data_IF_394161455869
#
_entry.id   IF_394161455869
#
_cell.length_a   1.000
_cell.length_b   1.000
_cell.length_c   1.000
_cell.angle_alpha   90.00
_cell.angle_beta   90.00
_cell.angle_gamma   90.00
#
_symmetry.space_group_name_H-M   'P 1'
#
loop_
_entity.id
_entity.type
_entity.pdbx_description
1 polymer ?
#
# COMPACT_ATOMS: atom_id res chain seq x y z
N UNK A 1 -17.42 9.43 20.13
CA UNK A 1 -18.09 7.99 19.91
C UNK A 1 -20.15 8.48 19.49
N UNK A 2 -20.12 9.85 20.04
CA UNK A 2 -21.38 10.28 20.30
C UNK A 2 -22.79 10.19 19.13
N UNK A 3 -22.19 9.57 17.63
CA UNK A 3 -23.01 9.28 17.11
C UNK A 3 -22.57 8.00 16.05
N UNK A 4 -22.91 7.01 16.15
CA UNK A 4 -22.40 5.67 15.33
C UNK A 4 -22.75 6.01 14.33
N UNK A 5 -21.38 5.84 13.15
CA UNK A 5 -21.66 6.10 11.52
C UNK A 5 -22.68 5.10 11.42
N UNK A 6 -23.24 5.43 10.47
CA UNK A 6 -24.55 4.11 9.44
C UNK A 6 -22.97 2.75 9.54
N UNK A 7 -23.40 1.87 9.79
CA UNK A 7 -22.09 0.74 9.42
C UNK A 7 -21.04 0.06 10.47
N UNK A 8 -20.93 0.89 11.19
CA UNK A 8 -19.64 0.83 12.52
C UNK A 8 -20.74 -0.36 13.39
N UNK A 9 -20.24 -1.69 13.54
CA UNK A 9 -21.10 -2.76 14.93
C UNK A 9 -19.70 -2.84 15.44
N UNK A 10 -20.35 -2.71 16.85
CA UNK A 10 -19.47 -2.65 17.94
C UNK A 10 -20.46 -3.32 18.95
N UNK A 11 -19.67 -4.33 20.19
CA UNK A 11 -20.56 -4.94 20.89
C UNK A 11 -19.75 -5.21 22.13
N UNK A 12 -20.17 -5.56 22.90
CA UNK A 12 -19.41 -6.13 24.47
C UNK A 12 -19.92 -7.34 24.62
N UNK A 13 -19.94 -8.05 26.31
CA UNK A 13 -19.97 -8.95 26.66
C UNK A 13 -21.14 -8.84 27.40
N UNK A 14 -22.23 -9.70 27.39
CA UNK A 14 -23.15 -9.55 27.92
C UNK A 14 -23.26 -10.10 29.68
N UNK A 15 -24.15 -9.12 30.00
CA UNK A 15 -24.11 -9.45 31.74
C UNK A 15 -22.34 -9.08 32.56
N UNK A 16 -21.45 -8.42 31.52
CA UNK A 16 -20.56 -8.05 32.02
C UNK A 16 -20.36 -6.54 32.97
N UNK A 17 -19.67 -6.09 33.40
CA UNK A 17 -19.17 -5.04 34.08
C UNK A 17 -18.74 -4.05 32.84
N UNK A 18 -18.67 -4.09 31.96
CA UNK A 18 -18.23 -3.61 30.71
C UNK A 18 -19.97 -2.74 30.03
N UNK A 19 -20.62 -4.03 30.38
CA UNK A 19 -21.92 -3.69 29.76
C UNK A 19 -22.68 -2.99 30.58
N UNK A 20 -22.61 -2.78 31.79
CA UNK A 20 -22.85 -2.33 32.86
C UNK A 20 -22.91 -0.73 32.89
N UNK A 21 -21.00 -0.40 32.65
CA UNK A 21 -20.51 0.86 32.72
C UNK A 21 -21.08 1.06 31.14
N UNK A 22 -21.47 0.76 30.39
CA UNK A 22 -21.64 1.41 29.12
C UNK A 22 -23.29 1.64 29.14
N UNK A 23 -24.16 0.85 29.75
CA UNK A 23 -25.60 1.39 30.20
C UNK A 23 -25.60 2.62 30.99
N UNK A 24 -24.82 2.57 32.00
CA UNK A 24 -25.16 4.10 33.08
C UNK A 24 -24.32 5.30 32.27
N UNK A 25 -23.44 4.72 31.83
CA UNK A 25 -22.90 6.55 31.29
C UNK A 25 -23.70 6.99 30.08
N UNK A 26 -23.51 5.46 28.76
CA UNK A 26 -24.02 5.92 27.81
C UNK A 26 -25.55 4.99 26.82
N UNK A 27 -26.33 5.25 27.17
CA UNK A 27 -27.61 4.69 27.32
C UNK A 27 -27.76 4.10 26.25
N UNK A 28 -27.79 5.16 25.30
CA UNK A 28 -28.21 5.06 23.59
C UNK A 28 -26.97 4.15 23.22
N UNK A 29 -25.92 4.40 22.87
CA UNK A 29 -24.85 3.80 23.13
C UNK A 29 -25.12 1.73 23.31
N UNK A 30 -25.38 1.70 24.13
CA UNK A 30 -25.83 0.32 24.99
C UNK A 30 -27.22 -0.52 23.97
N UNK A 31 -28.37 0.40 24.08
CA UNK A 31 -29.05 0.49 23.06
C UNK A 31 -28.78 0.00 21.53
N UNK A 32 -27.98 0.73 20.92
CA UNK A 32 -27.07 0.32 19.59
C UNK A 32 -26.51 -1.40 20.02
N UNK A 33 -25.69 -1.38 20.82
CA UNK A 33 -25.00 -2.74 21.32
C UNK A 33 -25.75 -3.87 22.25
N UNK A 34 -26.87 -3.73 22.44
CA UNK A 34 -27.54 -5.06 23.05
C UNK A 34 -28.01 -5.90 21.95
N UNK A 35 -28.13 -5.61 20.19
CA UNK A 35 -28.29 -6.68 19.46
C UNK A 35 -26.88 -7.24 18.90
N UNK A 36 -25.30 -6.74 19.33
CA UNK A 36 -24.78 -7.52 19.07
C UNK A 36 -23.57 -8.29 20.00
N UNK A 37 -24.23 -7.88 21.03
CA UNK A 37 -23.27 -8.33 22.31
C UNK A 37 -23.33 -9.94 22.30
N UNK A 38 -22.15 -10.61 22.84
CA UNK A 38 -21.61 -11.99 22.85
C UNK A 38 -21.43 -12.25 24.09
N UNK A 39 -21.56 -13.47 24.27
CA UNK A 39 -21.88 -14.07 25.61
C UNK A 39 -20.41 -14.26 26.53
N UNK A 40 -19.46 -14.57 25.84
CA UNK A 40 -18.26 -14.48 26.21
C UNK A 40 -17.39 -13.25 25.44
N UNK A 41 -15.83 -13.10 26.44
CA UNK A 41 -14.65 -12.19 25.30
C UNK A 41 -14.20 -13.20 24.09
N UNK A 42 -14.05 -14.45 23.60
CA UNK A 42 -13.31 -15.33 22.60
C UNK A 42 -14.39 -14.63 21.56
N UNK A 43 -15.49 -15.30 21.75
CA UNK A 43 -16.61 -14.99 20.66
C UNK A 43 -16.43 -13.36 20.16
N UNK A 44 -16.28 -12.41 21.12
CA UNK A 44 -16.40 -11.40 20.26
C UNK A 44 -14.87 -11.11 19.81
N UNK A 45 -13.41 -11.57 20.28
CA UNK A 45 -12.56 -11.78 19.88
C UNK A 45 -12.59 -12.33 18.43
N UNK A 46 -13.14 -13.73 18.21
CA UNK A 46 -13.63 -14.48 17.37
C UNK A 46 -14.23 -13.70 15.82
N UNK A 47 -15.30 -12.56 16.49
CA UNK A 47 -16.34 -12.16 15.00
C UNK A 47 -15.15 -10.70 15.00
N UNK A 48 -14.40 -10.13 15.65
CA UNK A 48 -13.03 -9.28 15.30
C UNK A 48 -12.45 -9.73 13.91
N UNK A 49 -11.93 -10.94 14.42
CA UNK A 49 -11.02 -12.06 13.25
C UNK A 49 -11.57 -12.41 12.32
N UNK A 50 -13.21 -12.85 12.46
CA UNK A 50 -14.00 -13.50 11.11
C UNK A 50 -13.78 -12.45 9.79
N UNK A 51 -13.58 -13.50 8.47
CA UNK A 51 -13.60 -13.01 7.24
C UNK A 51 -14.92 -12.69 6.06
N UNK A 52 -15.64 -12.41 6.13
CA UNK A 52 -16.05 -10.93 6.34
C UNK A 52 -16.35 -10.43 7.86
N UNK A 53 -15.69 -9.43 8.62
CA UNK A 53 -15.94 -9.08 9.32
C UNK A 53 -17.07 -9.00 10.14
N UNK A 54 -17.48 -9.53 11.63
CA UNK A 54 -19.11 -9.57 12.01
C UNK A 54 -18.77 -8.51 12.51
N UNK A 55 -17.84 -8.09 13.63
CA UNK A 55 -17.97 -6.58 14.44
C UNK A 55 -16.53 -5.77 14.17
N UNK A 56 -16.39 -4.44 14.08
CA UNK A 56 -15.44 -3.58 13.56
C UNK A 56 -14.92 -3.06 15.08
N UNK A 57 -15.63 -3.31 15.91
CA UNK A 57 -14.61 -3.04 17.38
C UNK A 57 -15.64 -3.33 18.53
N UNK A 58 -14.70 -3.75 19.66
CA UNK A 58 -15.20 -4.83 20.63
C UNK A 58 -14.94 -4.12 22.11
N UNK A 59 -15.64 -3.85 22.93
CA UNK A 59 -15.52 -2.84 24.19
C UNK A 59 -15.36 -3.86 24.94
N UNK A 60 -14.24 -4.08 26.07
CA UNK A 60 -13.88 -4.67 27.12
C UNK A 60 -12.99 -4.48 28.20
N UNK A 61 -12.40 -4.68 29.03
CA UNK A 61 -11.33 -5.02 30.08
C UNK A 61 -10.03 -4.61 29.35
N UNK A 62 -9.55 -3.89 29.67
CA UNK A 62 -7.84 -3.50 28.98
C UNK A 62 -7.33 -4.46 29.18
N UNK A 63 -7.08 -5.09 30.27
CA UNK A 63 -6.20 -5.64 30.48
C UNK A 63 -6.39 -7.26 30.07
N UNK A 64 -7.39 -7.59 29.57
CA UNK A 64 -8.12 -8.73 28.98
C UNK A 64 -7.47 -8.33 27.48
N UNK A 65 -7.79 -7.39 26.99
CA UNK A 65 -7.93 -7.25 25.55
C UNK A 65 -6.64 -7.21 24.87
N UNK A 66 -5.29 -6.20 25.96
CA UNK A 66 -3.99 -6.35 25.52
C UNK A 66 -3.13 -7.54 25.80
N UNK A 67 -4.09 -8.70 26.94
CA UNK A 67 -3.32 -9.68 26.64
C UNK A 67 -3.65 -10.95 25.45
N UNK A 68 -4.89 -10.74 25.00
CA UNK A 68 -5.27 -11.45 23.91
C UNK A 68 -4.85 -10.87 22.32
N UNK A 69 -4.24 -9.41 22.23
CA UNK A 69 -3.53 -9.09 21.50
C UNK A 69 -2.44 -9.49 21.36
N UNK A 70 -1.88 -9.70 22.52
CA UNK A 70 -0.34 -10.18 23.01
C UNK A 70 -0.33 -11.72 22.18
N UNK A 71 -1.24 -12.39 22.33
CA UNK A 71 -1.12 -13.52 21.82
C UNK A 71 -1.58 -13.89 20.54
N UNK A 72 -2.05 -12.54 19.89
CA UNK A 72 -2.47 -13.42 18.83
C UNK A 72 -1.39 -13.66 18.09
N UNK A 73 -1.07 -14.39 16.98
CA UNK A 73 -0.34 -15.01 15.77
C UNK A 73 -0.04 -13.94 14.46
N UNK A 74 -1.56 -13.80 14.10
CA UNK A 74 -1.91 -12.86 12.78
C UNK A 74 -1.62 -11.55 12.94
N UNK A 75 -1.65 -11.10 14.38
CA UNK A 75 -1.54 -9.65 14.78
C UNK A 75 -2.82 -8.59 13.84
N UNK A 76 -3.77 -9.58 13.95
CA UNK A 76 -4.76 -8.59 13.23
C UNK A 76 -5.80 -7.77 13.67
N UNK A 77 -5.45 -8.02 15.31
CA UNK A 77 -6.04 -7.23 16.21
C UNK A 77 -5.14 -6.03 17.05
N UNK A 78 -5.43 -4.89 17.07
CA UNK A 78 -4.86 -3.89 18.20
C UNK A 78 -5.77 -3.05 18.92
N UNK A 79 -5.12 -2.82 20.50
CA UNK A 79 -5.90 -1.79 21.69
C UNK A 79 -6.24 -0.47 20.64
N UNK A 80 -7.08 0.56 21.08
CA UNK A 80 -7.37 1.44 20.73
C UNK A 80 -7.74 2.38 21.48
N UNK A 81 -7.14 3.38 21.83
CA UNK A 81 -7.87 4.88 22.42
C UNK A 81 -6.95 4.64 24.19
N UNK A 82 -7.23 5.62 25.15
CA UNK A 82 -7.37 5.26 26.45
C UNK A 82 -8.45 4.68 27.24
N UNK A 83 -8.46 3.80 28.35
CA UNK A 83 -9.48 2.84 28.82
C UNK A 83 -10.14 4.41 29.51
N UNK A 84 -11.59 3.52 29.29
CA UNK A 84 -13.09 4.37 29.53
C UNK A 84 -12.91 4.88 30.74
N UNK A 85 -12.65 3.78 31.58
CA UNK A 85 -12.97 3.50 33.41
C UNK A 85 -11.57 2.88 33.55
N UNK A 86 -10.54 4.01 35.09
CA UNK A 86 -10.08 3.72 35.53
C UNK A 86 -10.42 2.67 36.47
N UNK A 87 -10.95 1.31 36.28
CA UNK A 87 -10.77 0.45 37.13
C UNK A 87 -9.88 -0.77 37.49
N UNK A 88 -9.73 -0.84 39.08
CA UNK A 88 -8.57 -1.79 39.16
C UNK A 88 -9.08 -3.43 40.05
N UNK A 89 -8.59 -3.93 39.60
CA UNK A 89 -9.23 -5.21 40.44
C UNK A 89 -8.67 -5.40 41.92
N UNK A 90 -9.56 -6.03 42.30
CA UNK A 90 -9.46 -6.50 43.89
C UNK A 90 -9.85 -7.81 44.51
N UNK A 91 -9.63 -7.78 45.82
CA UNK A 91 -9.88 -9.51 46.39
C UNK A 91 -10.96 -8.84 47.43
N UNK A 92 -11.98 -9.16 47.33
CA UNK A 92 -13.13 -9.18 48.10
C UNK A 92 -12.83 -9.97 49.24
N UNK A 93 -13.82 -9.74 50.64
CA UNK A 93 -13.37 -10.41 51.61
C UNK A 93 -14.90 -10.29 52.46
N UNK A 94 -15.46 -10.99 53.55
CA UNK A 94 -17.01 -11.27 53.88
C UNK A 94 -16.54 -9.73 54.66
N UNK A 95 -17.77 -9.27 54.63
CA UNK A 95 -17.86 -7.48 55.64
C UNK A 95 -17.28 -7.77 56.99
N UNK A 96 -16.88 -7.05 57.75
CA UNK A 96 -15.73 -7.13 59.31
C UNK A 96 -14.78 -8.19 59.73
N UNK A 97 -14.07 -8.97 58.42
CA UNK A 97 -13.19 -9.61 58.61
C UNK A 97 -12.23 -9.25 59.37
N UNK A 98 -11.53 -9.59 59.95
CA UNK A 98 -10.32 -9.74 60.57
C UNK A 98 -8.44 -9.24 59.67
N UNK A 99 -9.41 -10.20 58.32
CA UNK A 99 -8.30 -10.78 57.91
C UNK A 99 -7.56 -9.29 56.53
N UNK A 100 -8.62 -8.29 56.80
CA UNK A 100 -8.99 -7.30 55.45
C UNK A 100 -7.43 -6.36 56.04
N UNK A 101 -7.28 -5.94 56.81
CA UNK A 101 -6.04 -5.14 57.00
C UNK A 101 -4.48 -6.12 56.73
N UNK A 102 -4.41 -7.33 57.10
CA UNK A 102 -3.46 -7.77 57.27
C UNK A 102 -2.93 -8.30 55.16
N UNK A 103 -3.87 -8.46 54.56
CA UNK A 103 -4.33 -8.88 53.11
C UNK A 103 -4.04 -7.76 52.84
N UNK A 104 -4.84 -6.29 52.45
CA UNK A 104 -4.24 -5.02 52.14
C UNK A 104 -3.03 -4.34 52.47
N UNK A 105 -2.34 -4.81 53.78
CA UNK A 105 -1.12 -4.41 53.83
C UNK A 105 0.01 -5.19 53.33
N UNK A 106 -0.08 -6.26 52.79
CA UNK A 106 0.81 -7.42 52.34
C UNK A 106 0.47 -7.33 50.69
N UNK A 107 -0.55 -6.83 50.17
CA UNK A 107 -0.97 -6.35 48.87
C UNK A 107 -0.02 -5.04 48.67
N UNK A 108 -0.34 -3.73 49.31
CA UNK A 108 0.53 -2.53 49.08
C UNK A 108 1.95 -2.96 49.43
N UNK A 109 2.77 -4.23 50.11
CA UNK A 109 4.10 -4.49 50.29
C UNK A 109 4.74 -5.43 48.79
N UNK A 110 3.68 -5.75 48.08
CA UNK A 110 3.95 -6.38 47.07
C UNK A 110 4.06 -5.00 45.72
N UNK A 111 3.50 -4.13 45.72
CA UNK A 111 2.97 -3.38 44.75
C UNK A 111 4.66 -2.47 45.37
N UNK A 112 5.12 -2.09 46.18
CA UNK A 112 6.34 -1.43 46.97
C UNK A 112 7.71 -1.81 46.45
N UNK A 113 7.73 -2.96 46.48
CA UNK A 113 8.32 -4.13 46.29
C UNK A 113 8.85 -4.26 45.14
N UNK A 114 8.05 -3.92 44.19
CA UNK A 114 7.92 -3.92 42.08
C UNK A 114 7.77 -5.57 42.24
N UNK A 115 6.96 -6.44 42.79
CA UNK A 115 6.96 -7.89 42.78
C UNK A 115 5.59 -7.79 41.69
N UNK A 116 4.66 -7.03 42.01
CA UNK A 116 3.53 -6.97 40.61
C UNK A 116 3.80 -6.48 39.31
N UNK A 117 4.99 -5.93 39.09
CA UNK A 117 5.58 -5.58 37.97
C UNK A 117 6.29 -6.50 37.47
N UNK A 118 7.25 -7.46 38.25
CA UNK A 118 7.99 -8.53 37.87
C UNK A 118 6.64 -9.81 37.25
N UNK A 119 5.35 -10.03 38.26
CA UNK A 119 4.16 -10.91 37.47
C UNK A 119 4.03 -9.80 35.98
N UNK A 120 3.53 -8.80 36.05
CA UNK A 120 3.04 -8.17 35.22
C UNK A 120 3.79 -8.73 33.70
N UNK A 121 5.04 -8.74 34.03
CA UNK A 121 6.38 -8.83 32.86
C UNK A 121 6.62 -10.03 32.72
N UNK A 122 6.13 -11.51 33.75
CA UNK A 122 6.43 -12.15 33.09
C UNK A 122 5.09 -12.92 32.54
N UNK A 123 3.66 -12.69 32.76
CA UNK A 123 2.29 -13.09 32.59
C UNK A 123 1.92 -12.53 31.26
N UNK A 124 1.84 -11.10 31.31
CA UNK A 124 1.19 -9.93 30.10
C UNK A 124 2.05 -9.71 29.09
N UNK A 125 3.76 -10.33 29.60
CA UNK A 125 4.90 -9.26 28.57
C UNK A 125 5.07 -10.50 26.91
N UNK A 126 3.55 -10.69 26.47
CA UNK A 126 3.93 -11.76 25.37
C UNK A 126 4.34 -10.53 24.40
N UNK A 127 5.81 -11.33 23.68
CA UNK A 127 5.84 -10.35 22.33
C UNK A 127 5.50 -9.78 21.67
N UNK A 128 5.21 -8.31 21.66
CA UNK A 128 4.17 -7.36 21.28
C UNK A 128 4.69 -8.06 19.00
N UNK A 129 3.41 -7.99 18.68
CA UNK A 129 3.40 -8.36 17.50
C UNK A 129 4.51 -7.49 16.63
N UNK A 130 4.82 -6.57 17.08
CA UNK A 130 6.00 -5.71 16.19
C UNK A 130 7.04 -6.22 16.19
N UNK A 131 7.36 -7.21 17.20
CA UNK A 131 8.97 -7.84 17.38
C UNK A 131 8.66 -9.69 16.92
N UNK A 132 7.62 -9.95 16.99
CA UNK A 132 7.30 -11.83 16.07
C UNK A 132 7.38 -10.86 14.89
N UNK A 133 6.45 -10.02 14.46
CA UNK A 133 6.51 -9.88 12.90
C UNK A 133 7.69 -9.07 12.54
N UNK A 134 8.67 -8.34 13.26
CA UNK A 134 9.72 -7.98 12.69
C UNK A 134 11.09 -9.25 12.44
N UNK A 135 11.02 -10.16 13.58
CA UNK A 135 11.49 -11.16 13.65
C UNK A 135 11.33 -12.35 12.64
N UNK A 136 9.88 -12.31 12.00
CA UNK A 136 9.52 -13.51 11.51
C UNK A 136 9.59 -12.62 9.83
N UNK A 137 9.70 -11.41 9.53
CA UNK A 137 9.73 -10.84 8.62
C UNK A 137 10.76 -10.79 8.43
N UNK A 138 12.03 -9.99 9.32
CA UNK A 138 13.22 -10.09 9.20
C UNK A 138 13.90 -11.66 8.64
N UNK A 139 13.46 -12.88 9.09
CA UNK A 139 13.60 -13.78 8.62
C UNK A 139 13.46 -14.19 7.50
N UNK A 140 11.87 -13.78 6.89
CA UNK A 140 11.24 -14.35 5.84
C UNK A 140 10.70 -13.19 4.77
N UNK A 141 11.17 -12.08 5.08
CA UNK A 141 10.24 -10.61 3.96
C UNK A 141 10.76 -9.56 3.96
N UNK A 142 11.80 -9.76 3.32
CA UNK A 142 12.54 -9.49 1.89
C UNK A 142 11.22 -9.49 0.59
N UNK A 143 10.23 -10.16 0.62
CA UNK A 143 10.16 -10.95 0.32
C UNK A 143 8.58 -10.51 -0.99
N UNK A 144 8.85 -10.44 -1.64
CA UNK A 144 8.24 -10.38 -3.60
C UNK A 144 7.14 -9.37 -3.33
N UNK A 145 6.36 -8.82 -2.67
CA UNK A 145 5.51 -8.29 -2.38
C UNK A 145 6.00 -6.66 -2.64
N UNK A 146 6.36 -6.21 -1.55
CA UNK A 146 7.34 -4.86 -2.35
C UNK A 146 8.04 -4.77 -3.74
N UNK A 147 8.32 -5.91 -4.08
CA UNK A 147 9.13 -6.18 -5.33
C UNK A 147 8.34 -6.50 -6.41
N UNK A 148 7.09 -6.55 -6.33
CA UNK A 148 6.32 -6.74 -7.33
C UNK A 148 6.46 -5.66 -8.55
N UNK A 149 6.06 -4.77 -8.26
CA UNK A 149 6.22 -3.65 -9.09
C UNK A 149 7.16 -3.60 -10.23
N UNK A 150 8.43 -4.04 -9.45
CA UNK A 150 9.73 -4.50 -10.34
C UNK A 150 9.43 -5.24 -11.44
N UNK A 151 9.04 -6.63 -10.94
CA UNK A 151 8.84 -7.40 -12.42
C UNK A 151 7.47 -7.18 -12.97
N UNK A 152 6.80 -6.23 -12.61
CA UNK A 152 5.27 -5.38 -13.92
C UNK A 152 6.48 -4.75 -14.96
N UNK A 153 7.43 -3.81 -13.75
CA UNK A 153 8.26 -3.12 -15.14
C UNK A 153 8.78 -3.89 -15.80
N UNK A 154 9.64 -4.81 -15.23
CA UNK A 154 10.55 -6.05 -16.49
C UNK A 154 9.30 -6.48 -17.51
N UNK A 155 8.33 -7.13 -16.98
CA UNK A 155 7.68 -7.91 -18.04
C UNK A 155 7.08 -6.71 -19.22
N UNK A 156 6.50 -5.27 -18.88
CA UNK A 156 6.03 -4.31 -19.44
C UNK A 156 7.17 -4.05 -20.17
N UNK A 157 8.39 -3.91 -20.17
CA UNK A 157 9.48 -3.54 -20.78
C UNK A 157 10.09 -4.31 -22.12
N UNK A 158 9.92 -5.72 -21.26
CA UNK A 158 10.27 -6.82 -22.50
C UNK A 158 8.97 -6.78 -23.41
N UNK A 159 7.82 -6.73 -23.16
CA UNK A 159 6.71 -6.74 -23.99
C UNK A 159 6.78 -5.61 -24.99
N UNK A 160 6.92 -4.33 -24.68
CA UNK A 160 6.92 -3.02 -25.65
C UNK A 160 8.42 -3.82 -26.85
N UNK A 161 9.12 -4.27 -26.28
CA UNK A 161 10.45 -4.72 -27.05
C UNK A 161 10.48 -5.60 -28.09
N UNK A 162 9.76 -6.46 -27.65
CA UNK A 162 9.24 -7.32 -28.18
C UNK A 162 8.29 -6.80 -29.41
N UNK A 163 7.32 -5.93 -28.83
CA UNK A 163 5.92 -5.71 -29.50
C UNK A 163 6.79 -4.53 -30.93
N UNK A 164 8.02 -3.80 -30.44
CA UNK A 164 8.46 -3.21 -31.76
C UNK A 164 9.31 -3.56 -32.84
N UNK A 165 10.33 -4.89 -31.82
CA UNK A 165 10.55 -5.64 -32.88
C UNK A 165 10.25 -6.15 -34.02
N UNK A 166 9.12 -6.77 -33.30
CA UNK A 166 7.75 -7.34 -33.99
C UNK A 166 7.59 -6.24 -35.57
N UNK A 167 6.82 -5.20 -34.79
CA UNK A 167 6.40 -3.93 -36.07
C UNK A 167 7.54 -3.81 -36.89
N UNK A 168 8.72 -3.73 -36.89
CA UNK A 168 10.28 -3.55 -37.66
C UNK A 168 10.10 -4.92 -38.74
N UNK A 169 10.27 -5.81 -37.91
CA UNK A 169 9.94 -6.63 -38.82
C UNK A 169 8.92 -6.99 -39.81
N UNK A 170 8.14 -6.96 -39.55
CA UNK A 170 7.02 -6.46 -40.25
C UNK A 170 6.83 -5.40 -41.53
N UNK A 171 7.39 -4.30 -40.85
CA UNK A 171 7.14 -3.16 -41.64
C UNK A 171 8.55 -3.75 -42.87
N UNK A 172 10.00 -4.17 -42.63
CA UNK A 172 10.45 -4.45 -43.16
C UNK A 172 10.67 -5.38 -44.36
N UNK A 173 9.83 -6.45 -44.28
CA UNK A 173 8.99 -7.94 -44.56
C UNK A 173 7.70 -7.47 -45.50
N UNK A 174 7.10 -6.24 -45.22
CA UNK A 174 5.50 -6.70 -46.22
C UNK A 174 5.92 -4.87 -46.93
N UNK A 175 6.28 -3.72 -46.41
CA UNK A 175 6.61 -2.51 -46.74
C UNK A 175 7.93 -2.50 -47.81
N UNK A 176 8.75 -2.82 -47.27
CA UNK A 176 9.79 -2.90 -48.51
C UNK A 176 9.12 -3.66 -49.98
N UNK A 177 8.98 -4.99 -50.00
CA UNK A 177 8.70 -5.66 -50.97
C UNK A 177 7.73 -5.02 -51.41
N UNK A 178 6.75 -3.91 -51.33
CA UNK A 178 5.50 -3.39 -51.32
C UNK A 178 6.00 -2.21 -52.56
N UNK A 179 7.02 -1.43 -51.44
CA UNK A 179 7.60 -0.03 -52.28
C UNK A 179 8.78 -0.58 -53.09
N UNK A 180 9.25 -1.83 -53.29
CA UNK A 180 10.37 -2.39 -54.25
C UNK A 180 9.66 -2.05 -55.87
N UNK A 181 8.17 -2.52 -55.98
CA UNK A 181 7.93 -1.65 -57.52
C UNK A 181 6.06 -1.15 -57.43
N UNK A 182 5.63 0.02 -58.00
CA UNK A 182 6.38 0.29 -59.12
C UNK A 182 6.26 2.17 -58.50
N UNK A 183 7.02 2.74 -58.32
CA UNK A 183 7.36 4.37 -58.05
C UNK A 183 8.31 4.55 -59.69
N UNK A 184 9.31 3.71 -59.76
CA UNK A 184 10.22 3.68 -60.78
C UNK A 184 9.34 4.16 -62.36
N UNK A 185 8.22 3.74 -62.43
CA UNK A 185 7.18 3.97 -63.79
C UNK A 185 7.06 5.31 -64.24
N UNK A 186 6.97 5.24 -62.64
CA UNK A 186 6.20 7.01 -63.05
C UNK A 186 7.76 8.38 -62.92
N UNK A 187 8.33 7.83 -62.65
CA UNK A 187 9.72 8.43 -62.59
C UNK A 187 10.16 8.90 -64.05
N UNK A 188 10.60 7.68 -64.73
CA UNK A 188 10.57 7.62 -65.95
C UNK A 188 10.06 8.19 -66.95
N UNK A 189 8.72 8.18 -66.65
CA UNK A 189 7.96 8.95 -67.58
C UNK A 189 7.58 10.72 -67.41
N UNK A 190 8.23 11.39 -66.14
CA UNK A 190 8.45 12.46 -66.06
C UNK A 190 10.10 12.91 -66.18
N UNK A 191 11.00 12.16 -66.59
CA UNK A 191 12.29 12.37 -67.42
C UNK A 191 12.60 12.58 -68.62
N UNK A 192 11.70 11.79 -69.22
CA UNK A 192 11.73 12.19 -70.98
C UNK A 192 11.09 13.31 -70.72
N UNK A 193 9.83 13.80 -70.55
CA UNK A 193 9.17 15.14 -70.43
C UNK A 193 10.34 16.42 -70.22
N UNK A 194 10.57 16.29 -68.81
CA UNK A 194 11.64 17.13 -68.85
C UNK A 194 12.90 17.59 -69.71
N UNK A 195 13.27 16.32 -69.67
CA UNK A 195 14.84 16.70 -70.94
C UNK A 195 14.23 17.00 -72.34
N UNK A 196 12.82 16.88 -72.88
CA UNK A 196 12.60 17.69 -73.85
C UNK A 196 11.99 18.94 -73.66
N UNK A 197 11.64 19.79 -72.63
CA UNK A 197 11.10 20.63 -72.87
C UNK A 197 12.48 21.73 -72.40
N UNK A 198 13.76 21.31 -71.49
CA UNK A 198 14.68 21.56 -70.88
C UNK A 198 15.46 21.58 -72.04
N UNK A 199 15.47 21.47 -73.38
CA UNK A 199 16.59 21.15 -75.16
C UNK A 199 15.71 21.98 -75.82
N UNK A 200 14.33 22.42 -75.60
CA UNK A 200 14.04 23.74 -76.31
C UNK A 200 14.15 25.13 -75.81
N UNK A 201 14.14 25.01 -74.16
CA UNK A 201 14.79 26.14 -73.73
C UNK A 201 15.93 26.93 -73.67
N UNK A 202 17.09 25.94 -73.77
CA UNK A 202 18.29 26.41 -73.54
C UNK A 202 18.97 26.91 -75.43
N UNK A 203 18.06 26.85 -76.39
CA UNK A 203 19.05 27.20 -77.45
C UNK A 203 18.70 28.91 -77.66
N UNK A 204 17.99 29.87 -76.47
CA UNK A 204 17.35 31.02 -77.06
C UNK A 204 18.51 31.92 -75.99
N UNK A 205 18.77 31.48 -74.82
CA UNK A 205 19.74 32.65 -74.35
C UNK A 205 21.48 32.60 -74.54
N UNK A 206 21.99 31.86 -75.40
CA UNK A 206 23.54 31.79 -75.55
C UNK A 206 23.54 32.62 -77.12
N UNK A 207 23.46 34.19 -77.17
CA UNK A 207 23.70 35.01 -77.43
C UNK A 207 23.82 36.67 -76.77
N UNK A 208 25.09 36.63 -75.72
CA UNK A 208 25.14 37.31 -75.36
C UNK A 208 26.50 37.34 -73.90
N UNK A 209 27.46 38.09 -74.43
CA UNK A 209 28.42 38.27 -73.06
C UNK A 209 28.88 36.65 -73.05
N UNK A 210 30.25 36.11 -73.23
CA UNK A 210 31.51 36.69 -73.60
C UNK A 210 32.57 37.07 -72.10
N UNK A 211 33.27 36.37 -71.83
CA UNK A 211 33.89 36.80 -70.92
C UNK A 211 34.23 35.98 -69.45
N UNK A 212 35.08 35.06 -69.44
CA UNK A 212 36.32 33.96 -68.52
C UNK A 212 36.50 34.43 -67.01
N UNK A 213 36.98 34.25 -66.65
CA UNK A 213 36.91 32.93 -65.78
C UNK A 213 37.17 32.63 -64.10
N UNK A 214 37.50 31.03 -63.06
CA UNK A 214 38.61 30.99 -62.21
C UNK A 214 37.88 31.80 -60.72
N UNK A 215 38.19 31.10 -59.60
CA UNK A 215 38.10 29.64 -59.38
C UNK A 215 38.32 29.70 -57.50
N UNK A 216 37.84 28.57 -56.87
CA UNK A 216 38.47 27.77 -55.88
C UNK A 216 38.28 28.73 -54.23
N UNK A 217 38.42 27.95 -53.19
CA UNK A 217 38.43 28.16 -51.64
C UNK A 217 37.54 28.96 -51.00
N UNK A 218 37.33 28.41 -50.01
CA UNK A 218 37.58 27.41 -48.62
C UNK A 218 36.55 27.28 -47.28
N UNK A 219 37.06 26.09 -46.98
CA UNK A 219 36.34 25.91 -45.12
C UNK A 219 36.51 26.83 -43.98
N UNK A 220 35.70 26.51 -43.61
CA UNK A 220 35.72 26.66 -42.01
C UNK A 220 34.83 27.62 -41.71
N UNK A 221 33.67 27.28 -40.47
CA UNK A 221 33.15 27.85 -39.48
C UNK A 221 32.87 27.18 -38.20
N UNK A 222 32.83 27.90 -36.76
CA UNK A 222 33.20 27.09 -35.25
C UNK A 222 32.23 27.34 -34.72
N UNK A 223 32.30 26.59 -33.53
CA UNK A 223 31.58 26.48 -32.26
C UNK A 223 30.60 27.36 -31.71
N UNK A 224 29.88 26.51 -30.64
CA UNK A 224 29.31 26.95 -30.06
C UNK A 224 27.50 26.90 -29.54
N UNK A 225 27.38 27.24 -28.33
CA UNK A 225 27.63 26.35 -26.99
C UNK A 225 26.36 25.90 -26.10
N UNK A 226 27.14 24.99 -25.17
CA UNK A 226 26.17 24.41 -24.35
C UNK A 226 26.48 25.17 -23.32
N UNK A 227 25.47 25.51 -22.36
CA UNK A 227 24.92 25.28 -20.83
C UNK A 227 23.81 25.39 -20.54
#
# INVERSE_FOLDING_TARGET
LHHPSQGFRFATVRESSAEDYVKKSFPEMHEYMRRYNVPATPDGIQQLKADPQKLDAFIMDKALLDYEVSIDADCKMLTVGKPFAIEGYGIGLPQNSPLTSNISELVSQYKSDGFMDLLHDKWYKVVPCGKRSFAATETLQMGIKHFSGLFVMLCVGVALSLLTTMAEHLVYKVVIPRVHEPRFKYWLHTSQRLHRALNSAFTDDQLTTVADPQKRYVRTFPDAHCL
#
